data_IF_249720762602
#
_entry.id   IF_249720762602
#
_cell.length_a   1.000
_cell.length_b   1.000
_cell.length_c   1.000
_cell.angle_alpha   90.00
_cell.angle_beta   90.00
_cell.angle_gamma   90.00
#
_symmetry.space_group_name_H-M   'P 1'
#
loop_
_entity.id
_entity.type
_entity.pdbx_description
1 polymer ?
#
# COMPACT_ATOMS: atom_id res chain seq x y z
N UNK A 1 -10.78 -26.12 2.90
CA UNK A 1 -11.43 -24.93 2.84
C UNK A 1 -10.86 -23.66 1.95
N UNK A 2 -10.16 -23.40 1.98
CA UNK A 2 -9.43 -21.98 1.36
C UNK A 2 -9.55 -22.12 -0.12
N UNK A 3 -9.14 -23.40 -0.86
CA UNK A 3 -9.34 -23.76 -2.27
C UNK A 3 -10.44 -23.98 -2.65
N UNK A 4 -11.89 -23.98 -1.62
CA UNK A 4 -12.80 -24.07 -2.39
C UNK A 4 -13.37 -22.28 -2.48
N UNK A 5 -13.33 -21.40 -1.31
CA UNK A 5 -14.03 -20.55 -1.18
C UNK A 5 -12.87 -19.60 -2.51
N UNK A 6 -11.73 -20.02 -3.13
CA UNK A 6 -10.84 -19.43 -4.35
C UNK A 6 -11.88 -19.62 -5.46
N UNK A 7 -12.27 -21.12 -5.61
CA UNK A 7 -12.65 -21.31 -6.82
C UNK A 7 -14.59 -20.91 -7.13
N UNK A 8 -14.93 -20.76 -5.83
CA UNK A 8 -16.32 -20.11 -5.84
C UNK A 8 -16.55 -18.55 -6.23
N UNK A 9 -15.51 -17.99 -5.31
CA UNK A 9 -15.20 -16.12 -6.31
C UNK A 9 -14.99 -16.31 -7.45
N UNK A 10 -14.28 -16.72 -8.30
CA UNK A 10 -13.69 -16.94 -9.33
C UNK A 10 -15.06 -17.41 -10.25
N UNK A 11 -15.47 -18.64 -9.75
CA UNK A 11 -16.85 -18.16 -10.23
C UNK A 11 -17.82 -17.38 -10.46
N UNK A 12 -18.15 -16.60 -9.05
CA UNK A 12 -18.93 -15.30 -9.18
C UNK A 12 -19.01 -14.06 -10.09
N UNK A 13 -17.27 -14.06 -9.98
CA UNK A 13 -16.58 -12.95 -10.53
C UNK A 13 -17.04 -13.27 -12.36
N UNK A 14 -17.23 -14.41 -12.42
CA UNK A 14 -17.07 -15.00 -14.24
C UNK A 14 -18.58 -14.56 -14.28
N UNK A 15 -19.27 -15.14 -13.44
CA UNK A 15 -20.65 -15.01 -13.86
C UNK A 15 -21.39 -13.21 -13.51
N UNK A 16 -20.75 -12.66 -12.97
CA UNK A 16 -21.05 -11.17 -12.59
C UNK A 16 -20.58 -10.38 -13.83
N UNK A 17 -19.61 -10.90 -14.69
CA UNK A 17 -18.98 -10.04 -15.75
C UNK A 17 -19.79 -10.33 -16.72
N UNK A 18 -20.63 -11.23 -16.90
CA UNK A 18 -21.47 -11.97 -17.84
C UNK A 18 -23.00 -11.75 -18.11
N UNK A 19 -23.41 -11.49 -16.89
CA UNK A 19 -24.83 -10.96 -16.55
C UNK A 19 -24.70 -9.44 -16.44
N UNK A 20 -25.08 -8.65 -16.99
CA UNK A 20 -25.48 -7.15 -17.08
C UNK A 20 -26.18 -6.43 -16.23
N UNK A 21 -26.61 -7.53 -15.02
CA UNK A 21 -27.08 -7.11 -13.94
C UNK A 21 -26.55 -6.61 -12.76
N UNK A 22 -25.26 -7.13 -12.73
CA UNK A 22 -24.20 -6.94 -12.07
C UNK A 22 -23.47 -5.71 -12.31
N UNK A 23 -22.87 -5.03 -11.22
CA UNK A 23 -22.10 -3.82 -11.37
C UNK A 23 -21.09 -4.31 -10.58
N UNK A 24 -19.65 -3.67 -10.03
CA UNK A 24 -18.70 -3.64 -9.24
C UNK A 24 -18.88 -1.98 -8.81
N UNK A 25 -18.45 -2.09 -7.07
CA UNK A 25 -18.34 -0.70 -6.85
C UNK A 25 -17.47 -0.47 -5.88
N UNK A 26 -16.52 0.54 -6.06
CA UNK A 26 -15.86 0.88 -5.03
C UNK A 26 -16.50 1.95 -4.22
N UNK A 27 -16.38 1.98 -2.77
CA UNK A 27 -16.52 2.49 -1.89
C UNK A 27 -15.65 3.05 -0.71
N UNK A 28 -15.51 4.04 -0.21
CA UNK A 28 -14.92 4.90 0.82
C UNK A 28 -15.02 3.88 2.04
N UNK A 29 -14.06 3.66 2.32
CA UNK A 29 -14.69 2.71 4.01
C UNK A 29 -14.91 3.69 5.31
N UNK A 30 -13.89 4.74 4.92
CA UNK A 30 -14.35 5.71 6.11
C UNK A 30 -16.10 6.20 6.04
N UNK A 31 -16.37 6.41 4.33
CA UNK A 31 -17.55 7.05 4.61
C UNK A 31 -18.74 6.25 3.93
N UNK A 32 -18.47 4.52 3.39
CA UNK A 32 -19.34 3.97 2.75
C UNK A 32 -19.89 4.46 1.62
N UNK A 33 -19.73 5.43 1.40
CA UNK A 33 -19.78 5.96 -0.05
C UNK A 33 -19.07 5.76 -1.19
N UNK A 34 -20.24 5.14 -2.24
CA UNK A 34 -19.68 5.04 -3.37
C UNK A 34 -18.62 5.97 -4.28
N UNK A 35 -17.70 5.42 -4.78
CA UNK A 35 -16.66 6.48 -5.37
C UNK A 35 -16.05 5.85 -7.09
N UNK A 36 -16.33 4.80 -7.08
CA UNK A 36 -16.44 4.21 -8.37
C UNK A 36 -17.30 3.16 -8.73
N UNK A 37 -17.69 3.18 -10.24
CA UNK A 37 -18.39 1.91 -10.25
C UNK A 37 -17.68 1.65 -11.74
N UNK A 38 -17.88 0.03 -11.77
CA UNK A 38 -17.69 -0.50 -13.55
C UNK A 38 -18.52 -1.75 -13.81
N UNK A 39 -18.74 -1.83 -14.76
CA UNK A 39 -19.62 -3.39 -15.41
C UNK A 39 -18.90 -4.64 -15.64
N UNK A 40 -17.32 -4.24 -15.43
CA UNK A 40 -16.56 -5.65 -15.28
C UNK A 40 -15.32 -5.29 -14.42
N UNK A 41 -15.23 -6.48 -13.45
CA UNK A 41 -14.00 -6.60 -12.32
C UNK A 41 -12.51 -5.48 -13.15
N UNK A 42 -12.58 -6.29 -14.05
CA UNK A 42 -11.13 -5.93 -15.09
C UNK A 42 -11.41 -4.26 -14.98
N UNK A 43 -12.48 -3.70 -15.49
CA UNK A 43 -12.22 -2.21 -15.40
C UNK A 43 -12.45 -1.41 -14.26
N UNK A 44 -12.32 -2.01 -13.05
CA UNK A 44 -12.15 -1.56 -11.66
C UNK A 44 -10.38 -1.31 -11.77
N UNK A 45 -9.54 -1.61 -12.64
CA UNK A 45 -7.95 -1.36 -12.34
C UNK A 45 -7.73 0.15 -13.15
N UNK A 46 -9.11 0.73 -13.78
CA UNK A 46 -9.08 2.14 -14.14
C UNK A 46 -8.94 3.51 -12.87
N UNK A 47 -9.54 2.83 -11.98
CA UNK A 47 -9.61 3.74 -10.66
C UNK A 47 -8.31 3.69 -10.26
N UNK A 48 -7.35 2.52 -10.09
CA UNK A 48 -6.22 2.65 -9.67
C UNK A 48 -5.54 3.06 -10.33
N UNK A 49 -5.50 3.59 -11.64
CA UNK A 49 -4.80 4.14 -12.73
C UNK A 49 -4.59 5.66 -13.00
N UNK A 50 -5.96 6.24 -12.37
CA UNK A 50 -6.60 7.69 -12.87
C UNK A 50 -7.02 8.03 -11.31
N UNK A 51 -7.56 7.15 -10.33
CA UNK A 51 -8.00 7.77 -9.18
C UNK A 51 -7.10 8.76 -8.52
N UNK A 52 -7.72 9.63 -7.39
CA UNK A 52 -7.03 10.08 -6.02
C UNK A 52 -5.81 8.79 -5.53
N UNK A 53 -5.55 9.66 -4.88
CA UNK A 53 -3.65 9.07 -3.83
C UNK A 53 -4.47 8.19 -3.22
N UNK A 54 -5.68 7.25 -2.93
CA UNK A 54 -6.35 6.81 -2.09
C UNK A 54 -5.59 5.18 -2.32
N UNK A 55 -5.49 5.07 -0.93
CA UNK A 55 -4.72 3.67 -0.80
C UNK A 55 -5.90 2.35 -0.93
N UNK A 56 -5.22 1.52 -1.14
CA UNK A 56 -6.32 0.17 -1.32
C UNK A 56 -6.81 -0.10 -0.09
N UNK A 57 -6.25 0.11 1.09
CA UNK A 57 -6.66 -0.28 2.23
C UNK A 57 -7.60 0.75 2.95
N UNK A 58 -8.30 1.74 2.38
CA UNK A 58 -9.26 2.91 2.50
C UNK A 58 -10.54 2.71 1.84
N UNK A 59 -10.65 1.62 0.75
CA UNK A 59 -11.45 1.32 0.10
C UNK A 59 -12.05 -0.22 0.39
N UNK A 60 -13.32 -0.58 0.13
CA UNK A 60 -14.17 -1.79 -0.13
C UNK A 60 -14.44 -2.06 -1.24
N UNK A 61 -14.55 -3.01 -2.35
CA UNK A 61 -14.96 -3.23 -3.57
C UNK A 61 -16.23 -4.36 -3.19
N UNK A 62 -17.07 -4.33 -3.64
CA UNK A 62 -18.48 -4.96 -3.17
C UNK A 62 -19.11 -5.18 -4.95
N UNK A 63 -19.65 -6.58 -4.87
CA UNK A 63 -20.40 -6.76 -5.79
C UNK A 63 -21.70 -6.52 -5.67
N UNK A 64 -22.88 -5.98 -6.73
CA UNK A 64 -24.15 -5.46 -6.65
C UNK A 64 -25.01 -6.03 -6.89
N UNK A 65 -26.22 -6.55 -7.15
CA UNK A 65 -26.99 -6.75 -7.85
C UNK A 65 -28.53 -6.20 -8.02
N UNK A 66 -28.57 -4.90 -8.66
CA UNK A 66 -29.95 -3.87 -8.48
C UNK A 66 -29.02 -2.74 -7.11
N UNK A 67 -29.99 -2.71 -5.74
CA UNK A 67 -30.12 -2.78 -4.61
C UNK A 67 -29.17 -3.42 -4.25
N UNK A 68 -29.21 -4.92 -4.13
CA UNK A 68 -28.26 -5.53 -3.32
C UNK A 68 -27.51 -5.50 -3.42
N UNK A 69 -26.69 -5.52 -2.06
CA UNK A 69 -24.82 -5.78 -2.08
C UNK A 69 -25.05 -7.35 -1.90
N UNK A 70 -24.25 -8.01 -2.71
CA UNK A 70 -24.42 -9.19 -2.87
C UNK A 70 -23.30 -10.13 -2.15
N UNK A 71 -22.58 -9.72 -1.82
CA UNK A 71 -21.04 -9.93 -1.44
C UNK A 71 -20.47 -8.69 -0.65
N UNK A 72 -19.70 -8.69 0.53
CA UNK A 72 -18.45 -7.80 0.89
C UNK A 72 -16.91 -8.20 0.24
N UNK A 73 -17.02 -8.34 -0.83
CA UNK A 73 -15.73 -8.81 -1.61
C UNK A 73 -14.83 -8.18 -1.66
N UNK A 74 -13.98 -8.91 -0.88
CA UNK A 74 -12.45 -7.64 -0.83
C UNK A 74 -12.33 -6.95 0.75
N UNK A 75 -11.45 -7.14 1.26
CA UNK A 75 -10.72 -5.97 2.60
C UNK A 75 -11.40 -5.88 3.74
N UNK A 76 -12.12 -7.50 4.33
CA UNK A 76 -11.80 -7.70 5.96
C UNK A 76 -10.16 -7.76 5.76
N UNK A 77 -9.88 -7.10 5.73
CA UNK A 77 -8.02 -6.56 6.89
C UNK A 77 -7.99 -6.83 8.12
N UNK A 78 -9.03 -7.37 8.93
CA UNK A 78 -8.34 -7.91 10.41
C UNK A 78 -7.77 -9.07 10.58
N UNK A 79 -6.59 -8.81 10.48
CA UNK A 79 -5.49 -9.46 11.28
C UNK A 79 -3.89 -9.15 11.32
N UNK A 80 -3.70 -8.10 10.14
CA UNK A 80 -2.17 -7.19 10.69
C UNK A 80 -2.54 -5.84 11.24
N UNK A 81 -4.14 -5.69 10.69
CA UNK A 81 -3.98 -4.20 11.88
C UNK A 81 -3.93 -3.97 13.45
N UNK A 82 -4.15 -5.55 14.16
CA UNK A 82 -3.48 -5.57 15.25
C UNK A 82 -2.23 -4.60 15.54
N UNK A 83 -1.24 -4.24 14.58
CA UNK A 83 0.38 -4.42 14.84
C UNK A 83 1.35 -3.38 14.01
N UNK A 84 0.81 -2.34 13.35
CA UNK A 84 2.13 -1.50 12.86
C UNK A 84 2.22 -0.49 14.31
N UNK A 85 3.31 -1.10 14.97
CA UNK A 85 3.47 -0.31 16.06
C UNK A 85 4.63 1.05 15.52
N UNK A 86 5.03 0.96 14.48
CA UNK A 86 5.87 1.82 13.85
C UNK A 86 5.14 2.59 12.44
N UNK A 87 5.12 4.23 12.55
CA UNK A 87 4.66 5.05 11.47
C UNK A 87 5.77 6.01 11.06
N UNK A 88 5.83 6.02 10.00
CA UNK A 88 6.42 7.58 9.19
C UNK A 88 5.46 8.48 9.78
N UNK A 89 6.19 9.60 10.23
CA UNK A 89 5.55 10.94 10.99
C UNK A 89 6.00 12.05 10.19
N UNK A 90 5.44 12.91 10.27
CA UNK A 90 5.65 14.44 10.03
C UNK A 90 5.27 15.53 11.20
N UNK A 91 5.48 16.17 11.84
CA UNK A 91 5.10 17.45 12.36
C UNK A 91 5.29 18.91 11.91
N UNK A 92 4.74 19.46 11.42
CA UNK A 92 5.07 20.53 10.65
C UNK A 92 5.19 21.92 11.90
N UNK A 93 6.53 22.67 11.60
CA UNK A 93 6.79 23.79 12.60
C UNK A 93 7.01 24.93 12.17
N UNK A 94 6.70 25.92 12.84
CA UNK A 94 6.80 26.95 12.29
C UNK A 94 7.94 28.12 13.33
N UNK A 95 9.36 27.95 12.81
CA UNK A 95 10.35 28.51 13.81
C UNK A 95 10.82 29.62 13.37
N UNK A 96 10.29 30.72 12.56
CA UNK A 96 10.49 31.60 11.66
C UNK A 96 11.64 31.09 10.57
N UNK A 97 11.79 29.97 9.99
CA UNK A 97 12.88 29.62 9.13
C UNK A 97 12.22 29.94 7.70
N UNK A 98 13.27 30.43 6.68
CA UNK A 98 12.39 30.87 5.54
C UNK A 98 13.49 30.90 4.19
N UNK A 99 13.01 31.80 3.19
CA UNK A 99 14.29 31.43 2.15
C UNK A 99 15.79 31.41 2.29
N UNK A 100 16.09 32.43 3.09
CA UNK A 100 17.52 32.42 3.45
C UNK A 100 18.05 31.68 4.77
N UNK A 101 17.18 30.74 5.23
CA UNK A 101 17.23 29.68 6.11
C UNK A 101 16.97 30.43 7.14
N UNK A 102 17.22 29.98 8.57
CA UNK A 102 17.03 30.66 10.10
C UNK A 102 17.63 31.28 10.45
N UNK A 103 17.75 32.04 11.43
CA UNK A 103 18.46 33.34 11.66
C UNK A 103 19.66 32.36 12.71
N UNK A 104 20.71 32.55 12.85
CA UNK A 104 21.57 31.27 13.79
C UNK A 104 21.14 31.72 15.67
N UNK A 105 20.96 32.38 15.93
CA UNK A 105 20.50 32.57 17.16
C UNK A 105 18.72 31.92 17.39
N UNK A 106 17.95 32.26 16.44
CA UNK A 106 17.19 31.13 16.61
C UNK A 106 17.27 29.75 16.04
N UNK A 107 18.04 29.03 15.51
CA UNK A 107 18.57 27.98 15.36
C UNK A 107 18.55 27.22 16.56
N UNK A 108 19.86 28.61 17.23
CA UNK A 108 20.57 27.73 18.37
C UNK A 108 19.36 27.66 19.65
N UNK A 109 18.50 28.31 19.86
CA UNK A 109 16.86 28.70 20.29
C UNK A 109 16.38 26.97 20.36
N UNK A 110 16.03 26.93 19.04
CA UNK A 110 15.29 25.71 18.37
C UNK A 110 15.90 24.17 19.10
N UNK A 111 17.23 24.29 17.95
CA UNK A 111 18.42 22.76 19.21
C UNK A 111 18.52 22.93 20.26
N UNK A 112 18.41 23.73 21.07
CA UNK A 112 18.36 23.58 22.67
C UNK A 112 17.18 23.37 23.00
N UNK A 113 16.06 23.69 22.51
CA UNK A 113 14.97 23.10 22.94
C UNK A 113 14.27 21.62 22.35
N UNK A 114 14.57 21.17 21.53
CA UNK A 114 14.65 20.02 21.17
C UNK A 114 15.55 19.13 21.24
N UNK A 115 16.94 19.38 22.00
CA UNK A 115 17.43 18.43 22.49
C UNK A 115 16.49 18.34 24.40
N UNK A 116 16.17 19.70 25.05
CA UNK A 116 15.72 19.45 25.78
C UNK A 116 14.40 18.41 26.04
N UNK A 117 13.32 18.97 25.14
CA UNK A 117 12.37 18.10 24.93
C UNK A 117 12.33 16.70 24.50
N UNK A 118 13.24 15.82 24.12
CA UNK A 118 13.85 14.61 23.35
C UNK A 118 14.72 13.67 24.32
N UNK A 119 14.89 14.65 25.16
CA UNK A 119 15.96 14.24 26.29
C UNK A 119 15.18 13.92 27.48
N UNK A 120 14.07 14.78 27.72
CA UNK A 120 13.39 14.23 29.00
C UNK A 120 12.61 13.25 28.40
N UNK A 121 12.40 13.10 26.95
CA UNK A 121 11.30 12.22 26.79
C UNK A 121 12.43 10.47 26.61
N UNK A 122 13.27 10.71 27.07
CA UNK A 122 14.71 9.67 26.77
C UNK A 122 15.01 9.52 25.63
N UNK A 123 15.29 9.93 24.96
CA UNK A 123 15.64 9.73 23.58
C UNK A 123 16.93 10.40 23.39
N UNK A 124 18.27 9.37 22.68
CA UNK A 124 19.44 9.79 22.30
C UNK A 124 19.13 10.98 21.51
N UNK A 125 20.20 11.93 21.45
CA UNK A 125 20.14 12.74 20.13
C UNK A 125 21.27 13.08 19.67
N UNK A 126 21.71 12.70 18.35
CA UNK A 126 22.77 12.96 17.46
C UNK A 126 23.10 14.06 16.49
N UNK A 127 23.86 14.44 15.94
CA UNK A 127 24.25 14.99 14.90
C UNK A 127 25.30 14.42 13.75
N UNK A 128 25.19 14.06 12.81
CA UNK A 128 25.87 13.39 11.76
C UNK A 128 27.22 14.34 11.45
N UNK A 129 27.35 15.91 11.27
CA UNK A 129 27.90 16.90 11.10
C UNK A 129 27.43 18.06 11.36
N UNK A 130 27.94 19.16 11.90
CA UNK A 130 27.75 20.52 11.80
C UNK A 130 26.79 21.25 11.38
N UNK A 131 26.46 20.67 9.79
CA UNK A 131 25.50 21.09 9.26
C UNK A 131 24.38 19.89 8.63
N UNK A 132 24.14 19.59 9.35
CA UNK A 132 23.07 18.48 9.74
C UNK A 132 22.52 18.97 10.64
N UNK A 133 21.09 18.85 10.52
CA UNK A 133 19.92 19.33 11.78
C UNK A 133 20.06 18.00 12.42
N UNK A 134 19.76 17.97 14.75
CA UNK A 134 19.47 16.74 14.91
C UNK A 134 18.70 15.61 14.01
N UNK A 135 19.39 14.56 15.34
CA UNK A 135 18.67 13.21 15.08
C UNK A 135 17.88 12.70 16.17
N UNK A 136 16.68 12.62 16.66
CA UNK A 136 16.28 12.14 18.14
C UNK A 136 15.60 10.55 17.58
N UNK A 137 16.67 9.49 18.90
CA UNK A 137 16.44 8.44 18.53
C UNK A 137 16.19 7.87 19.94
N UNK A 138 15.09 6.77 19.88
CA UNK A 138 15.06 6.20 20.87
C UNK A 138 14.14 4.23 20.35
N UNK A 139 14.31 3.32 20.98
CA UNK A 139 14.40 1.96 20.01
C UNK A 139 14.27 1.93 18.47
N UNK A 140 13.05 2.08 17.88
CA UNK A 140 13.18 2.14 15.96
C UNK A 140 11.88 3.71 15.69
N UNK A 141 12.33 4.51 16.70
CA UNK A 141 11.71 5.60 16.44
C UNK A 141 13.20 6.42 16.05
N UNK A 142 13.41 7.34 14.87
CA UNK A 142 14.22 7.62 14.79
C UNK A 142 13.78 9.11 13.83
N UNK A 143 13.61 10.39 14.29
CA UNK A 143 13.05 11.43 13.90
C UNK A 143 13.85 13.07 13.86
N UNK A 144 14.33 12.86 11.94
CA UNK A 144 15.20 14.01 11.69
C UNK A 144 13.91 15.23 12.36
N UNK A 145 15.01 16.58 13.35
CA UNK A 145 14.33 17.30 13.74
C UNK A 145 14.93 18.70 12.57
N UNK A 146 14.29 19.22 11.81
CA UNK A 146 14.80 20.69 10.93
C UNK A 146 13.93 21.53 11.54
N UNK A 147 14.01 22.52 11.28
CA UNK A 147 13.65 23.89 12.18
C UNK A 147 12.08 24.08 11.30
N UNK A 148 11.59 23.48 10.31
CA UNK A 148 10.29 23.40 9.33
C UNK A 148 9.56 22.47 9.65
N UNK A 149 9.90 20.98 10.09
CA UNK A 149 9.66 19.89 10.46
C UNK A 149 10.44 19.11 11.05
N UNK A 150 9.91 18.40 12.22
CA UNK A 150 9.88 17.00 12.53
C UNK A 150 9.74 15.45 11.99
N UNK A 151 10.73 14.62 11.46
CA UNK A 151 9.94 13.46 10.54
C UNK A 151 10.79 12.29 10.55
N UNK A 152 9.83 11.14 10.78
CA UNK A 152 10.77 9.88 10.81
C UNK A 152 10.16 8.89 11.09
N UNK A 153 10.65 7.55 11.36
CA UNK A 153 9.84 6.61 12.27
C UNK A 153 9.70 7.07 13.41
N UNK A 154 8.51 6.64 13.76
CA UNK A 154 7.70 6.81 15.54
C UNK A 154 7.34 5.26 15.50
N UNK A 155 7.54 5.22 16.67
CA UNK A 155 6.49 4.05 17.37
C UNK A 155 5.05 5.04 17.72
N UNK A 156 4.03 4.06 17.34
CA UNK A 156 2.53 4.73 17.42
C UNK A 156 2.09 4.84 18.95
N UNK A 157 2.41 4.21 19.83
CA UNK A 157 3.00 4.49 21.31
C UNK A 157 3.23 5.68 21.59
N UNK A 158 4.41 6.94 20.94
CA UNK A 158 5.21 7.62 21.33
C UNK A 158 4.62 8.66 20.11
N UNK A 159 3.89 8.39 19.66
CA UNK A 159 3.61 10.13 18.86
C UNK A 159 2.57 11.25 19.63
N UNK A 160 1.73 10.53 20.43
CA UNK A 160 0.62 11.84 20.98
C UNK A 160 1.71 12.40 22.12
N UNK A 161 2.26 11.27 23.05
CA UNK A 161 3.27 12.20 23.96
C UNK A 161 4.36 13.13 22.85
N UNK A 162 4.93 12.91 22.32
CA UNK A 162 5.87 13.86 21.30
C UNK A 162 4.98 14.62 20.92
N UNK A 163 4.45 14.74 20.34
CA UNK A 163 3.21 15.74 19.82
C UNK A 163 3.10 17.29 20.67
N UNK A 164 2.31 16.34 22.36
CA UNK A 164 2.11 17.02 23.31
C UNK A 164 3.45 17.98 23.70
N UNK A 165 4.44 17.33 23.73
CA UNK A 165 6.01 18.57 24.03
C UNK A 165 6.39 19.39 23.37
N UNK A 166 5.97 19.11 21.94
CA UNK A 166 6.36 19.88 20.80
C UNK A 166 5.37 20.99 20.82
N UNK A 167 4.15 20.75 21.13
CA UNK A 167 2.97 22.18 20.94
C UNK A 167 3.01 22.75 22.28
N UNK A 168 4.06 22.33 23.40
CA UNK A 168 4.13 22.87 24.30
C UNK A 168 5.55 24.23 24.21
N UNK A 169 6.07 23.94 23.35
CA UNK A 169 7.15 24.65 22.82
C UNK A 169 7.60 26.57 23.28
N UNK A 170 8.52 27.00 23.36
CA UNK A 170 8.11 28.53 23.78
C UNK A 170 9.27 28.90 22.50
N UNK A 171 10.22 28.40 21.18
CA UNK A 171 10.74 28.67 20.80
C UNK A 171 10.68 28.61 19.21
N UNK A 172 9.62 27.73 18.97
CA UNK A 172 8.69 26.88 17.86
C UNK A 172 7.07 26.82 18.20
N UNK A 173 6.13 27.13 17.12
CA UNK A 173 5.21 26.45 16.72
C UNK A 173 4.65 24.86 16.26
N UNK A 174 3.93 24.26 17.01
CA UNK A 174 3.76 23.00 16.36
C UNK A 174 2.01 23.68 14.98
N UNK A 175 2.31 22.91 14.22
CA UNK A 175 1.19 23.78 12.92
C UNK A 175 0.20 22.85 13.10
N UNK A 176 0.66 21.41 12.81
CA UNK A 176 0.17 20.27 12.56
C UNK A 176 0.86 19.09 12.38
N UNK A 177 0.37 18.31 12.37
CA UNK A 177 0.99 16.76 12.56
C UNK A 177 0.23 15.43 11.67
N UNK A 178 1.00 14.67 11.11
CA UNK A 178 0.43 13.41 10.00
C UNK A 178 1.00 12.02 9.80
N UNK A 179 0.00 11.34 9.85
CA UNK A 179 0.87 10.19 9.65
C UNK A 179 1.28 9.82 8.31
N UNK A 180 2.06 9.91 7.25
CA UNK A 180 2.39 9.56 6.12
C UNK A 180 1.86 8.27 5.43
N UNK A 181 2.73 6.84 6.67
CA UNK A 181 2.81 5.88 6.49
C UNK A 181 2.64 5.04 7.72
N UNK A 182 2.17 4.23 7.59
CA UNK A 182 1.81 2.91 8.71
C UNK A 182 3.23 1.83 8.31
N UNK A 183 3.74 1.29 9.25
CA UNK A 183 5.13 0.84 8.73
C UNK A 183 5.58 -0.90 9.83
N UNK A 184 5.31 -2.20 8.53
CA UNK A 184 5.48 -3.20 9.18
C UNK A 184 6.75 -3.53 9.49
N UNK A 185 7.06 -3.96 10.89
CA UNK A 185 7.87 -5.00 11.54
C UNK A 185 7.66 -6.02 10.80
N UNK A 186 8.07 -6.54 10.03
CA UNK A 186 7.65 -7.97 9.41
C UNK A 186 8.97 -8.84 9.16
N UNK A 187 8.94 -10.30 9.19
CA UNK A 187 10.20 -10.64 8.05
C UNK A 187 9.52 -11.27 6.51
N UNK A 188 10.41 -11.12 5.75
CA UNK A 188 10.25 -11.53 4.66
C UNK A 188 9.09 -12.70 4.08
N UNK A 189 9.16 -14.00 4.78
CA UNK A 189 8.52 -14.70 5.22
C UNK A 189 6.94 -14.38 5.40
N UNK A 190 6.67 -13.59 6.35
CA UNK A 190 5.79 -12.82 7.00
C UNK A 190 4.86 -11.79 5.71
N UNK A 191 5.96 -11.12 4.99
CA UNK A 191 5.56 -10.48 3.81
C UNK A 191 4.47 -11.12 2.92
N UNK A 192 5.58 -12.25 2.58
CA UNK A 192 4.56 -12.80 1.54
C UNK A 192 3.73 -13.57 1.80
N UNK A 193 3.50 -14.75 3.39
CA UNK A 193 2.78 -14.81 3.89
C UNK A 193 1.41 -14.05 3.62
N UNK A 194 1.45 -12.97 3.86
CA UNK A 194 0.49 -11.47 3.74
C UNK A 194 -0.09 -11.43 2.31
N UNK A 195 1.04 -11.45 1.52
CA UNK A 195 0.42 -11.34 0.02
C UNK A 195 -0.27 -12.43 -0.45
N UNK A 196 0.06 -13.70 -0.15
CA UNK A 196 -0.72 -15.39 -0.34
C UNK A 196 -2.10 -14.91 0.20
N UNK A 197 -2.37 -14.64 1.38
CA UNK A 197 -3.38 -14.74 2.11
C UNK A 197 -4.48 -13.62 2.11
N UNK A 198 -4.00 -12.24 1.68
CA UNK A 198 -4.89 -11.16 1.06
C UNK A 198 -5.10 -10.90 -0.25
N UNK A 199 -4.15 -11.27 -1.09
CA UNK A 199 -3.83 -10.98 -2.29
C UNK A 199 -4.26 -12.00 -3.47
N UNK A 200 -3.97 -12.88 -2.54
CA UNK A 200 -3.91 -14.27 -4.02
C UNK A 200 -5.30 -14.10 -5.01
N UNK A 201 -6.46 -14.35 -4.43
CA UNK A 201 -7.31 -14.47 -5.35
C UNK A 201 -7.30 -12.80 -5.88
N UNK A 202 -7.17 -11.57 -5.48
CA UNK A 202 -7.35 -10.35 -6.45
C UNK A 202 -6.35 -10.67 -7.86
N UNK A 203 -5.07 -11.06 -7.31
CA UNK A 203 -3.77 -11.00 -8.34
C UNK A 203 -4.08 -11.67 -9.46
N UNK A 204 -4.95 -13.12 -8.82
CA UNK A 204 -5.68 -13.90 -10.10
C UNK A 204 -6.52 -13.40 -11.04
N UNK A 205 -7.55 -12.81 -10.52
CA UNK A 205 -8.51 -11.87 -11.16
C UNK A 205 -8.04 -10.78 -11.84
N UNK A 206 -7.11 -10.30 -11.42
CA UNK A 206 -6.31 -8.99 -12.14
C UNK A 206 -5.55 -9.46 -13.27
N UNK A 207 -4.76 -10.52 -13.25
CA UNK A 207 -3.95 -11.35 -14.38
C UNK A 207 -5.36 -11.20 -15.08
N UNK A 208 -6.06 -12.35 -15.08
CA UNK A 208 -7.33 -12.55 -15.72
C UNK A 208 -7.61 -11.43 -16.70
N UNK A 209 -8.26 -10.25 -16.07
CA UNK A 209 -8.51 -9.33 -16.44
C UNK A 209 -7.95 -8.66 -17.42
N UNK A 210 -6.64 -7.97 -16.94
CA UNK A 210 -5.55 -8.06 -17.78
C UNK A 210 -5.37 -8.42 -19.00
N UNK A 211 -5.35 -9.57 -19.17
CA UNK A 211 -4.47 -10.53 -20.08
C UNK A 211 -5.77 -11.44 -21.14
N UNK A 212 -7.52 -11.18 -20.63
CA UNK A 212 -8.32 -11.23 -21.18
C UNK A 212 -7.99 -10.15 -22.54
N UNK A 213 -8.00 -11.60 -24.31
CA UNK A 213 -8.46 -10.35 -25.41
C UNK A 213 -9.49 -11.18 -26.34
N UNK A 214 -9.92 -11.00 -26.87
CA UNK A 214 -11.10 -11.32 -27.87
C UNK A 214 -10.97 -11.99 -28.70
N UNK A 215 -9.64 -12.68 -29.06
CA UNK A 215 -9.13 -13.26 -30.21
C UNK A 215 -8.01 -13.78 -29.66
N UNK A 216 -7.65 -15.42 -29.79
CA UNK A 216 -6.66 -16.08 -29.97
C UNK A 216 -5.18 -16.12 -29.98
N UNK A 217 -5.34 -14.90 -31.17
CA UNK A 217 -3.94 -14.59 -31.26
C UNK A 217 -3.64 -13.25 -31.34
N UNK A 218 -4.39 -12.48 -30.03
CA UNK A 218 -4.11 -11.18 -29.72
C UNK A 218 -3.09 -11.38 -28.26
N UNK A 219 -2.28 -11.27 -27.85
CA UNK A 219 -0.99 -11.34 -26.58
C UNK A 219 -1.09 -9.55 -26.19
N UNK A 220 -1.15 -9.34 -25.11
CA UNK A 220 -0.74 -8.34 -24.81
C UNK A 220 0.75 -8.22 -23.44
N UNK A 221 1.10 -7.10 -23.31
CA UNK A 221 2.49 -7.14 -22.90
C UNK A 221 2.60 -7.60 -21.30
N UNK A 222 3.84 -8.07 -20.63
CA UNK A 222 3.68 -8.31 -19.06
C UNK A 222 4.10 -7.66 -18.32
N UNK A 223 4.50 -6.31 -19.43
CA UNK A 223 4.99 -5.08 -18.75
C UNK A 223 3.54 -4.67 -17.15
N UNK A 224 2.45 -4.88 -18.12
CA UNK A 224 1.31 -4.33 -17.24
C UNK A 224 1.01 -5.20 -15.73
N UNK A 225 1.66 -6.19 -15.55
CA UNK A 225 2.20 -6.49 -14.55
C UNK A 225 2.95 -6.48 -13.48
N UNK A 226 4.02 -5.48 -13.54
CA UNK A 226 4.70 -4.59 -12.48
C UNK A 226 3.73 -3.63 -11.69
N UNK A 227 2.77 -3.35 -12.69
CA UNK A 227 2.09 -2.05 -11.80
C UNK A 227 0.80 -2.48 -10.97
N UNK A 228 0.69 -3.96 -10.74
CA UNK A 228 0.17 -5.04 -9.69
C UNK A 228 0.99 -4.71 -8.61
N UNK A 229 2.21 -5.19 -8.81
CA UNK A 229 3.10 -5.36 -7.59
C UNK A 229 3.14 -3.55 -6.99
N UNK A 230 3.14 -2.97 -7.45
CA UNK A 230 3.68 -1.40 -6.93
C UNK A 230 2.20 -0.80 -6.23
N UNK A 231 0.96 -1.64 -6.65
CA UNK A 231 -0.02 -1.34 -6.16
C UNK A 231 -0.20 -2.35 -4.89
N UNK A 232 -0.18 -3.35 -4.56
CA UNK A 232 -0.04 -3.97 -2.85
C UNK A 232 0.82 -3.76 -2.59
N UNK A 233 1.83 -3.73 -3.14
CA UNK A 233 3.03 -3.50 -2.22
C UNK A 233 2.91 -2.46 -0.57
N UNK A 234 3.31 -3.14 0.87
CA UNK A 234 3.53 -2.68 1.78
C UNK A 234 4.61 -2.25 2.24
N UNK A 235 4.70 -0.86 3.11
CA UNK A 235 6.07 -0.66 3.58
C UNK A 235 6.51 -1.48 4.57
N UNK A 236 7.35 -1.84 4.65
CA UNK A 236 8.17 -2.41 5.85
C UNK A 236 9.54 -1.72 6.65
N UNK A 237 9.51 -2.04 7.74
CA UNK A 237 10.84 -1.38 8.70
C UNK A 237 12.45 -1.66 7.52
N UNK A 238 12.16 -3.26 7.35
CA UNK A 238 13.59 -3.24 6.02
C UNK A 238 13.33 -1.95 5.08
N UNK A 239 12.00 -2.14 4.63
CA UNK A 239 12.19 -0.76 3.38
C UNK A 239 13.04 0.62 3.33
N UNK A 240 12.80 0.74 5.18
CA UNK A 240 13.55 2.33 5.40
C UNK A 240 14.86 1.96 5.80
N UNK A 241 15.32 0.27 5.54
CA UNK A 241 16.55 -0.06 6.13
C UNK A 241 17.63 0.33 4.59
N UNK A 242 16.80 0.65 3.76
CA UNK A 242 17.72 0.15 2.45
C UNK A 242 17.35 -0.53 1.57
N UNK A 243 16.54 -1.47 1.62
CA UNK A 243 16.22 -2.61 0.91
C UNK A 243 15.03 -2.37 -0.45
N UNK A 244 15.18 -2.75 -1.55
CA UNK A 244 14.40 -2.98 -2.59
C UNK A 244 13.14 -3.00 -2.19
N UNK A 245 12.46 -1.21 -2.15
CA UNK A 245 10.84 -1.25 -1.53
C UNK A 245 10.18 -2.11 -2.63
N UNK A 246 9.08 -3.24 -2.24
CA UNK A 246 8.26 -3.47 -3.13
C UNK A 246 8.82 -4.79 -4.04
N UNK A 247 9.75 -5.54 -3.77
CA UNK A 247 10.42 -6.41 -4.45
C UNK A 247 9.73 -7.75 -3.82
N UNK A 248 9.64 -7.72 -2.93
CA UNK A 248 8.36 -8.51 -2.98
C UNK A 248 6.78 -9.05 -2.87
N UNK A 249 6.43 -7.86 -3.10
CA UNK A 249 5.02 -7.96 -3.95
C UNK A 249 5.45 -8.12 -5.33
N UNK A 250 6.30 -7.76 -6.26
CA UNK A 250 6.54 -8.02 -7.37
C UNK A 250 6.65 -9.08 -7.66
N UNK A 251 7.56 -10.23 -6.57
CA UNK A 251 7.98 -11.55 -6.70
C UNK A 251 6.54 -12.39 -6.56
N UNK A 252 5.82 -12.03 -5.42
CA UNK A 252 4.13 -12.45 -5.44
C UNK A 252 3.68 -12.49 -6.51
N UNK A 253 3.34 -11.56 -7.28
CA UNK A 253 2.89 -11.56 -8.71
C UNK A 253 2.98 -12.49 -9.63
N UNK A 254 4.58 -12.44 -9.55
CA UNK A 254 5.51 -13.63 -10.72
C UNK A 254 5.30 -14.67 -10.29
N UNK A 255 4.90 -15.51 -8.75
CA UNK A 255 4.36 -16.76 -8.82
C UNK A 255 3.28 -17.10 -8.91
N UNK A 256 2.15 -15.74 -8.53
CA UNK A 256 0.64 -16.48 -8.84
C UNK A 256 0.46 -16.42 -10.65
N UNK A 257 1.37 -15.63 -11.22
CA UNK A 257 1.40 -15.59 -12.93
C UNK A 257 2.19 -17.28 -13.18
N UNK A 258 3.12 -17.43 -12.61
CA UNK A 258 3.04 -18.48 -13.43
C UNK A 258 2.78 -19.99 -12.94
N UNK A 259 2.21 -20.10 -11.58
CA UNK A 259 1.16 -21.40 -11.55
C UNK A 259 0.01 -21.29 -12.30
N UNK A 260 -0.74 -19.56 -12.92
CA UNK A 260 -1.24 -19.66 -13.90
C UNK A 260 -1.02 -20.20 -14.86
N UNK A 261 0.57 -20.07 -15.47
CA UNK A 261 0.67 -20.42 -16.66
C UNK A 261 0.77 -21.82 -17.44
N UNK A 262 1.31 -22.52 -15.78
CA UNK A 262 1.01 -24.01 -15.55
C UNK A 262 0.12 -24.45 -16.10
N UNK A 263 -1.21 -23.83 -15.42
CA UNK A 263 -2.31 -24.27 -15.19
C UNK A 263 -3.30 -24.06 -16.32
N UNK A 264 -2.29 -23.45 -17.33
CA UNK A 264 -3.08 -23.26 -18.58
C UNK A 264 -4.28 -22.17 -18.39
N UNK A 265 -4.05 -21.59 -17.47
CA UNK A 265 -5.32 -20.59 -17.12
C UNK A 265 -4.65 -19.15 -17.88
N UNK A 266 -3.45 -18.52 -18.42
CA UNK A 266 -2.89 -18.10 -18.96
C UNK A 266 -1.63 -18.46 -19.94
N UNK A 267 -1.74 -18.29 -21.04
CA UNK A 267 -0.97 -18.52 -22.27
C UNK A 267 0.40 -17.60 -22.76
N UNK A 268 1.54 -17.50 -22.63
CA UNK A 268 2.66 -17.22 -23.24
C UNK A 268 2.44 -17.54 -24.85
N UNK A 269 2.38 -16.14 -25.34
CA UNK A 269 3.38 -15.92 -26.92
C UNK A 269 4.58 -16.73 -26.82
N UNK A 270 5.14 -17.26 -28.28
CA UNK A 270 6.16 -17.76 -28.52
C UNK A 270 6.90 -16.69 -28.76
N UNK A 271 6.86 -15.16 -28.29
CA UNK A 271 8.01 -14.29 -28.27
C UNK A 271 8.33 -13.84 -26.47
N UNK A 272 7.48 -14.98 -25.80
CA UNK A 272 8.04 -14.53 -24.12
C UNK A 272 7.46 -13.39 -23.58
N UNK A 273 7.46 -12.31 -24.56
CA UNK A 273 7.09 -10.83 -23.68
C UNK A 273 5.91 -10.56 -23.75
N UNK A 274 5.04 -11.68 -24.22
CA UNK A 274 3.50 -10.93 -23.86
C UNK A 274 2.75 -12.69 -23.69
N UNK A 275 1.04 -12.16 -23.20
CA UNK A 275 0.36 -13.28 -22.91
C UNK A 275 -0.68 -12.62 -22.95
N UNK A 276 -1.34 -13.80 -22.83
CA UNK A 276 -2.86 -13.85 -22.71
C UNK A 276 -3.89 -14.97 -21.87
N UNK A 277 -5.08 -14.48 -21.34
CA UNK A 277 -5.91 -15.88 -20.96
C UNK A 277 -6.36 -16.48 -21.89
N UNK A 278 -6.83 -17.92 -21.55
CA UNK A 278 -7.37 -19.06 -22.08
C UNK A 278 -8.54 -18.51 -22.22
N UNK A 279 -8.92 -19.37 -23.76
CA UNK A 279 -10.38 -19.25 -24.10
C UNK A 279 -11.29 -20.75 -23.67
N UNK A 280 -12.73 -20.83 -24.07
CA UNK A 280 -13.18 -22.10 -23.38
C UNK A 280 -12.85 -23.24 -24.43
N UNK A 281 -12.17 -22.76 -25.37
CA UNK A 281 -11.43 -23.76 -26.57
C UNK A 281 -10.02 -24.01 -26.53
N UNK A 282 -10.13 -23.54 -25.71
CA UNK A 282 -8.03 -23.80 -24.95
C UNK A 282 -8.36 -25.27 -24.04
N UNK A 283 -9.18 -24.72 -23.08
CA UNK A 283 -9.61 -26.17 -21.90
C UNK A 283 -10.22 -27.34 -22.49
N UNK A 284 -10.66 -27.04 -23.74
CA UNK A 284 -11.27 -28.61 -24.85
C UNK A 284 -9.77 -29.46 -25.33
N UNK A 285 -8.62 -28.81 -25.42
CA UNK A 285 -7.15 -29.12 -26.47
C UNK A 285 -6.54 -29.76 -25.25
N UNK A 286 -6.64 -29.20 -24.06
CA UNK A 286 -5.74 -29.94 -22.82
C UNK A 286 -6.20 -31.28 -22.32
N UNK A 287 -7.45 -31.40 -22.47
CA UNK A 287 -7.81 -32.66 -21.67
C UNK A 287 -8.12 -33.99 -23.25
N UNK A 288 -7.48 -33.79 -24.38
CA UNK A 288 -7.53 -34.82 -25.18
C UNK A 288 -5.84 -34.98 -25.34
#
# INVERSE_FOLDING_TARGET
>A
MIVLLQLEFSAEIEQADHDPKYSYRIFQRKTGNPIYQACRFSDMFRFFNIGPSMKIEDIDIRIQWGRKIVMPAMIDTPRIRERSRLKLVRFYIESGYGPEGIAQYKNQLFETEIRKIFSDLGFEITRKTPEYSLSATKGHTNLYCHPTHIMGLCDASSIETIRQNLSASQTFILTSSETIHEIYDITPEQEMKYYHQFFNGFVHLVLIGIFRTKRRNLYKSKDMMYDIGRTIKIRTLRAEQGYKFGLLAEKFVEEIYQKMVENGVLIESPCHRKCRASTSKDKITAKS
#
